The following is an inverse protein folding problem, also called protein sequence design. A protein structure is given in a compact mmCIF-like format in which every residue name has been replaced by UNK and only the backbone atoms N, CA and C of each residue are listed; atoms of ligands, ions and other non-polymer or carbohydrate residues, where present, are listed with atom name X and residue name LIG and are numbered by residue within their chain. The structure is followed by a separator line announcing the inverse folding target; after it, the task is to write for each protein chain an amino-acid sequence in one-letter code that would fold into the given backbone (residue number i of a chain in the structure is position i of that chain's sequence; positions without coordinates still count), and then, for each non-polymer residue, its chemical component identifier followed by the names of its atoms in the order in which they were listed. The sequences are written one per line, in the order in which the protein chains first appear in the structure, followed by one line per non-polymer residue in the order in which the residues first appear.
data_IF_713771895935
#
_entry.id   IF_713771895935
#
_cell.length_a   1.000
_cell.length_b   1.000
_cell.length_c   1.000
_cell.angle_alpha   90.00
_cell.angle_beta   90.00
_cell.angle_gamma   90.00
#
_symmetry.space_group_name_H-M   'P 1'
#
loop_
_entity.id
_entity.type
_entity.pdbx_description
1 polymer ?
#
# COMPACT_ATOMS: atom_id res chain seq x y z
N UNK A 1 11.48 -8.01 -20.61
CA UNK A 1 11.30 -6.85 -19.83
C UNK A 1 13.00 -6.67 -18.91
N UNK A 2 12.96 -5.53 -19.11
CA UNK A 2 14.24 -5.22 -18.27
C UNK A 2 14.77 -5.38 -16.45
N UNK A 3 16.14 -6.01 -16.61
CA UNK A 3 16.25 -6.51 -15.37
C UNK A 3 16.04 -4.99 -14.08
N UNK A 4 16.28 -4.07 -14.15
CA UNK A 4 15.26 -2.95 -13.41
C UNK A 4 13.80 -3.33 -13.51
N UNK A 5 12.88 -3.25 -14.51
CA UNK A 5 11.66 -3.62 -14.16
C UNK A 5 11.48 -4.75 -13.41
N UNK A 6 12.35 -6.02 -13.92
CA UNK A 6 11.98 -7.40 -12.83
C UNK A 6 12.25 -7.07 -11.49
N UNK A 7 12.94 -6.25 -11.01
CA UNK A 7 13.68 -5.86 -10.07
C UNK A 7 12.10 -5.15 -9.08
N UNK A 8 11.74 -4.34 -9.96
CA UNK A 8 10.75 -3.56 -9.54
C UNK A 8 9.37 -4.30 -8.85
N UNK A 9 8.84 -5.30 -9.73
CA UNK A 9 8.13 -6.12 -9.71
C UNK A 9 8.34 -7.13 -8.86
N UNK A 10 9.26 -7.91 -8.68
CA UNK A 10 9.91 -9.03 -7.61
C UNK A 10 9.41 -8.62 -5.97
N UNK A 11 10.05 -7.21 -6.12
CA UNK A 11 9.91 -6.34 -4.89
C UNK A 11 8.66 -6.35 -4.61
N UNK A 12 7.54 -5.06 -5.34
CA UNK A 12 6.48 -5.51 -5.43
C UNK A 12 5.31 -6.26 -5.04
N UNK A 13 6.13 -8.17 -5.60
CA UNK A 13 4.98 -8.76 -5.33
C UNK A 13 5.36 -10.05 -3.78
N UNK A 14 6.60 -9.18 -3.98
CA UNK A 14 7.52 -9.58 -2.18
C UNK A 14 6.23 -8.54 -0.91
N UNK A 15 6.02 -7.80 -1.52
CA UNK A 15 5.69 -6.70 -0.12
C UNK A 15 4.49 -6.99 -0.07
N UNK A 16 3.56 -7.36 -1.51
CA UNK A 16 2.15 -7.87 -1.17
C UNK A 16 2.32 -9.23 -0.71
N UNK A 17 2.94 -10.27 -0.65
CA UNK A 17 3.03 -11.45 0.31
C UNK A 17 3.05 -11.39 1.44
N UNK A 18 4.26 -10.52 1.82
CA UNK A 18 4.57 -9.88 3.26
C UNK A 18 3.01 -9.52 4.00
N UNK A 19 2.40 -8.81 3.43
CA UNK A 19 1.17 -7.84 3.89
C UNK A 19 0.01 -8.82 3.84
N UNK A 20 0.08 -9.86 2.97
CA UNK A 20 -0.96 -10.77 3.03
C UNK A 20 -0.52 -11.94 4.33
N UNK A 21 0.23 -12.56 4.66
CA UNK A 21 0.72 -12.87 5.41
C UNK A 21 0.29 -12.02 7.00
N UNK A 22 0.90 -11.12 7.03
CA UNK A 22 0.43 -10.24 8.49
C UNK A 22 -1.00 -10.14 8.83
N UNK A 23 -1.80 -9.65 7.43
CA UNK A 23 -3.27 -9.00 7.35
C UNK A 23 -3.72 -10.70 7.77
N UNK A 24 -3.09 -11.75 7.49
CA UNK A 24 -4.53 -13.36 7.46
C UNK A 24 -3.66 -13.34 9.03
N UNK A 25 -2.83 -12.95 9.72
CA UNK A 25 -2.69 -13.18 11.29
C UNK A 25 -3.64 -12.35 11.79
N UNK A 26 -3.49 -11.38 11.53
CA UNK A 26 -4.59 -10.09 11.96
C UNK A 26 -6.24 -10.69 12.45
N UNK A 27 -6.22 -11.51 11.24
CA UNK A 27 -8.14 -12.04 10.92
C UNK A 27 -8.37 -13.28 12.00
N UNK A 28 -7.61 -14.02 12.28
CA UNK A 28 -7.44 -15.10 13.40
C UNK A 28 -8.40 -14.25 14.23
N UNK A 29 -7.90 -12.87 14.83
CA UNK A 29 -7.85 -12.62 16.35
C UNK A 29 -9.32 -12.50 15.97
N UNK A 30 -10.63 -12.21 14.74
CA UNK A 30 -11.61 -12.10 14.75
C UNK A 30 -12.20 -13.40 13.99
N UNK A 31 -11.96 -14.03 14.09
CA UNK A 31 -12.16 -15.15 13.40
C UNK A 31 -12.92 -15.28 12.13
N UNK A 32 -12.19 -14.37 11.27
CA UNK A 32 -11.88 -13.88 9.83
C UNK A 32 -11.14 -15.35 9.06
N UNK A 33 -11.46 -15.77 8.20
CA UNK A 33 -11.05 -16.28 6.46
C UNK A 33 -10.46 -15.49 5.68
N UNK A 34 -9.29 -16.10 5.48
CA UNK A 34 -8.54 -15.43 4.00
C UNK A 34 -8.34 -16.78 2.77
N UNK A 35 -8.30 -16.67 1.86
CA UNK A 35 -8.24 -17.24 0.34
C UNK A 35 -7.83 -16.43 -0.40
N UNK A 36 -6.42 -16.82 -0.77
CA UNK A 36 -5.66 -16.71 -2.16
C UNK A 36 -5.50 -17.11 -3.31
N UNK A 37 -6.53 -16.31 -4.38
CA UNK A 37 -6.93 -16.45 -6.09
C UNK A 37 -6.29 -16.10 -6.42
N UNK A 38 -5.80 -16.44 -7.79
CA UNK A 38 -5.38 -16.01 -8.77
C UNK A 38 -5.74 -14.68 -8.97
N UNK A 39 -5.15 -13.47 -9.62
CA UNK A 39 -5.24 -12.19 -10.28
C UNK A 39 -4.56 -11.55 -11.54
N UNK A 40 -4.91 -11.74 -12.61
CA UNK A 40 -4.13 -11.42 -13.50
C UNK A 40 -4.15 -9.40 -13.67
N UNK A 41 -2.99 -9.16 -13.78
CA UNK A 41 -2.55 -7.82 -14.00
C UNK A 41 -1.87 -7.44 -15.00
N UNK A 42 -2.49 -6.26 -15.72
CA UNK A 42 -2.24 -5.73 -17.01
C UNK A 42 -1.26 -4.40 -16.74
N UNK A 43 0.00 -4.35 -16.73
CA UNK A 43 0.61 -2.75 -16.62
C UNK A 43 1.38 -2.69 -17.91
N UNK A 44 1.55 -1.46 -18.83
CA UNK A 44 2.09 -0.92 -19.93
C UNK A 44 3.52 -1.39 -19.70
N UNK A 45 4.25 -0.87 -18.10
CA UNK A 45 5.39 -1.20 -17.94
C UNK A 45 6.36 -2.55 -17.62
N UNK A 46 5.26 -3.68 -17.30
CA UNK A 46 5.54 -5.47 -17.50
C UNK A 46 5.14 -6.09 -18.42
N UNK A 47 3.85 -5.32 -18.90
CA UNK A 47 3.31 -6.58 -19.53
C UNK A 47 1.98 -6.96 -18.62
N UNK A 48 1.50 -8.21 -18.74
CA UNK A 48 1.10 -9.29 -18.05
C UNK A 48 1.53 -9.96 -17.23
N UNK A 49 1.02 -9.98 -15.59
CA UNK A 49 1.54 -11.02 -14.97
C UNK A 49 0.23 -11.36 -13.87
N UNK A 50 0.93 -12.54 -13.39
CA UNK A 50 -0.37 -13.14 -12.12
C UNK A 50 0.52 -13.22 -10.97
N UNK A 51 -0.13 -12.80 -9.94
CA UNK A 51 -0.40 -12.68 -8.48
C UNK A 51 -1.55 -12.94 -7.89
N UNK A 52 -1.70 -13.15 -6.75
CA UNK A 52 -2.45 -13.52 -5.77
C UNK A 52 -3.63 -12.13 -5.65
N UNK A 53 -4.84 -12.15 -5.36
CA UNK A 53 -5.51 -11.47 -4.66
C UNK A 53 -6.05 -12.12 -2.83
N UNK A 54 -6.24 -11.48 -2.37
CA UNK A 54 -6.73 -11.95 -0.46
C UNK A 54 -8.03 -11.81 -0.90
N UNK A 55 -8.40 -12.87 -0.65
CA UNK A 55 -10.53 -12.51 -0.38
C UNK A 55 -10.55 -12.67 1.14
N UNK A 56 -11.24 -12.04 2.01
CA UNK A 56 -11.82 -12.06 3.10
C UNK A 56 -13.05 -12.48 3.16
N UNK A 57 -13.15 -13.85 4.48
CA UNK A 57 -14.58 -14.20 4.42
C UNK A 57 -15.25 -14.15 5.71
N UNK A 58 -16.15 -13.57 6.29
CA UNK A 58 -16.87 -13.94 7.47
C UNK A 58 -16.76 -15.41 7.84
N UNK A 59 -17.96 -16.52 6.98
CA UNK A 59 -17.46 -17.83 7.13
C UNK A 59 -17.78 -18.42 6.10
N UNK A 60 -18.23 -19.49 5.74
CA UNK A 60 -17.95 -20.47 4.80
C UNK A 60 -18.94 -19.94 3.60
N UNK A 61 -18.38 -19.20 2.72
CA UNK A 61 -19.27 -18.98 1.30
C UNK A 61 -19.87 -17.37 1.51
N UNK A 62 -19.32 -16.45 2.81
CA UNK A 62 -20.01 -15.24 3.15
C UNK A 62 -18.50 -14.42 2.77
N UNK A 63 -18.54 -14.01 1.24
CA UNK A 63 -17.34 -12.59 1.47
C UNK A 63 -17.53 -11.39 2.01
N UNK A 64 -16.82 -10.83 2.65
CA UNK A 64 -16.48 -9.49 2.87
C UNK A 64 -16.29 -8.70 2.43
N UNK A 65 -15.09 -8.79 1.47
CA UNK A 65 -14.53 -7.58 1.34
C UNK A 65 -13.19 -8.71 0.47
N UNK A 66 -12.16 -8.42 -0.81
CA UNK A 66 -10.96 -8.57 -1.25
C UNK A 66 -10.01 -7.69 -1.49
N UNK A 67 -8.77 -7.64 -1.12
CA UNK A 67 -7.43 -6.88 -1.37
C UNK A 67 -7.21 -7.18 -2.78
N UNK A 68 -6.92 -6.30 -3.77
CA UNK A 68 -6.42 -6.37 -5.11
C UNK A 68 -5.49 -5.59 -5.23
N UNK A 69 -4.44 -6.79 -6.19
CA UNK A 69 -3.02 -6.07 -6.18
C UNK A 69 -3.65 -5.14 -7.85
N UNK A 70 -3.03 -3.94 -7.61
CA UNK A 70 -3.46 -2.77 -8.92
C UNK A 70 -1.69 -3.32 -9.95
N UNK A 71 -0.79 -2.61 -9.23
CA UNK A 71 0.25 -2.64 -9.77
C UNK A 71 1.29 -2.19 -9.39
N UNK A 72 2.79 -2.12 -9.30
CA UNK A 72 3.92 -1.72 -9.03
C UNK A 72 4.63 -0.37 -9.78
N UNK A 73 3.75 -0.08 -10.32
CA UNK A 73 4.22 1.45 -11.20
C UNK A 73 2.93 2.40 -11.08
N UNK A 74 3.71 2.94 -9.79
CA UNK A 74 2.39 3.70 -9.45
C UNK A 74 3.36 5.16 -8.80
N UNK A 75 2.51 6.43 -9.72
CA UNK A 75 3.30 7.73 -9.58
C UNK A 75 2.95 8.09 -8.11
N UNK A 76 4.03 8.62 -7.41
CA UNK A 76 4.59 8.59 -6.46
C UNK A 76 4.15 7.60 -4.99
N UNK A 77 4.49 6.66 -5.54
CA UNK A 77 4.52 5.42 -4.48
C UNK A 77 5.39 4.20 -5.11
N UNK A 78 5.20 3.05 -4.45
CA UNK A 78 6.36 2.13 -5.15
C UNK A 78 5.72 0.53 -5.21
N UNK A 79 3.96 1.13 -4.92
CA UNK A 79 2.70 -0.17 -5.50
C UNK A 79 1.52 0.11 -4.82
N UNK A 80 0.42 -0.33 -5.31
CA UNK A 80 -0.80 0.30 -5.31
C UNK A 80 -1.71 -1.47 -4.91
N UNK A 81 -2.04 -1.67 -3.42
CA UNK A 81 -3.74 -2.31 -4.01
C UNK A 81 -4.26 -1.91 -3.41
N UNK A 82 -5.84 -2.21 -3.98
CA UNK A 82 -6.90 -1.72 -3.18
C UNK A 82 -8.07 -2.89 -2.51
N UNK A 83 -8.73 -2.55 -1.29
CA UNK A 83 -9.56 -3.08 -0.17
C UNK A 83 -10.82 -2.73 -0.83
N UNK A 84 -11.60 -3.57 -1.63
CA UNK A 84 -12.45 -3.42 -1.85
C UNK A 84 -13.73 -4.48 -1.22
N UNK A 85 -14.67 -3.89 -0.63
CA UNK A 85 -15.83 -4.41 -0.59
C UNK A 85 -17.06 -4.24 -1.14
N UNK A 86 -18.07 -4.36 -0.69
CA UNK A 86 -19.47 -4.31 -1.28
C UNK A 86 -19.52 -2.83 -1.22
N UNK A 87 -19.65 -1.89 -0.15
CA UNK A 87 -19.86 -0.38 -0.28
C UNK A 87 -18.95 0.34 -0.55
N UNK A 88 -17.85 0.18 -0.51
CA UNK A 88 -16.74 1.14 -0.33
C UNK A 88 -15.67 0.51 -1.34
N UNK A 89 -14.36 1.03 -1.64
CA UNK A 89 -13.24 0.60 -2.17
C UNK A 89 -11.99 2.00 -1.56
N UNK A 90 -11.13 1.19 -0.40
CA UNK A 90 -10.03 2.10 0.40
C UNK A 90 -8.99 1.63 -0.54
N UNK A 91 -7.93 3.23 -0.57
CA UNK A 91 -6.27 2.29 -1.45
C UNK A 91 -5.26 2.48 -0.70
N UNK A 92 -4.50 1.72 -0.81
CA UNK A 92 -3.54 1.61 -0.03
C UNK A 92 -1.92 1.85 -1.05
N UNK A 93 -1.02 2.24 -0.77
CA UNK A 93 0.00 2.50 -1.37
C UNK A 93 1.49 1.74 -0.46
N UNK A 94 2.30 1.16 -1.22
CA UNK A 94 3.52 0.86 -0.77
C UNK A 94 4.12 2.43 -1.09
N UNK A 95 4.83 2.60 0.47
CA UNK A 95 5.69 3.84 0.27
C UNK A 95 6.85 3.16 0.50
N UNK A 96 8.64 3.79 0.45
CA UNK A 96 9.58 3.67 0.67
C UNK A 96 10.19 4.53 1.12
N UNK A 97 10.93 4.19 2.08
CA UNK A 97 12.08 5.82 2.94
C UNK A 97 13.33 5.33 1.32
N UNK A 98 13.27 6.44 0.59
CA UNK A 98 14.47 6.73 -0.65
C UNK A 98 15.39 6.95 0.91
N UNK A 99 16.04 6.29 1.28
CA UNK A 99 17.61 7.15 2.34
C UNK A 99 18.62 7.95 1.00
N UNK A 100 18.10 7.46 -0.63
CA UNK A 100 18.94 8.90 -1.52
C UNK A 100 18.34 9.76 -2.62
N UNK A 101 17.23 10.01 -1.93
CA UNK A 101 16.59 11.33 -2.27
C UNK A 101 16.92 12.63 -1.72
N UNK A 102 18.65 12.75 -2.17
CA UNK A 102 18.71 14.59 -2.27
C UNK A 102 18.34 15.14 -2.61
N UNK A 103 17.08 15.89 -1.76
CA UNK A 103 16.07 16.65 -1.87
C UNK A 103 15.98 17.63 -2.97
N UNK A 104 15.32 18.14 -3.87
CA UNK A 104 14.79 19.28 -4.46
C UNK A 104 15.93 20.43 -4.21
N UNK A 105 16.49 21.64 -4.43
CA UNK A 105 17.34 22.64 -4.31
C UNK A 105 16.54 23.52 -4.27
N UNK A 106 15.99 24.24 -3.02
CA UNK A 106 15.24 25.35 -2.79
C UNK A 106 16.53 26.29 -2.84
N UNK A 107 16.51 27.33 -3.57
CA UNK A 107 17.64 28.17 -4.07
C UNK A 107 16.55 29.19 -2.40
N UNK A 108 16.72 28.93 -1.36
CA UNK A 108 17.13 30.59 -0.42
C UNK A 108 17.92 31.24 -0.41
N UNK A 109 17.77 32.34 -1.62
CA UNK A 109 18.56 33.81 -1.32
C UNK A 109 18.51 33.59 0.05
N UNK A 110 19.50 33.97 0.87
CA UNK A 110 19.74 34.73 1.76
C UNK A 110 20.91 34.00 2.58
N UNK A 111 21.99 34.59 3.16
CA UNK A 111 23.33 34.23 4.14
C UNK A 111 23.09 34.17 4.79
N UNK A 112 23.21 32.70 5.67
CA UNK A 112 23.85 32.36 6.90
C UNK A 112 23.50 31.52 7.30
N UNK A 113 24.23 29.81 7.56
CA UNK A 113 23.95 29.17 8.18
C UNK A 113 23.17 28.10 8.05
N UNK A 114 23.48 27.06 6.89
CA UNK A 114 22.79 25.57 7.01
C UNK A 114 23.40 24.76 7.99
N UNK A 115 22.55 24.18 9.10
CA UNK A 115 22.25 23.38 9.29
C UNK A 115 21.44 22.25 8.63
N UNK A 116 22.53 21.12 7.53
CA UNK A 116 21.95 20.40 6.70
C UNK A 116 20.53 19.35 7.59
N UNK A 117 19.26 19.50 7.68
CA UNK A 117 18.37 18.50 7.90
C UNK A 117 18.00 18.47 6.53
N UNK A 118 18.41 16.88 6.56
CA UNK A 118 17.65 16.35 5.44
C UNK A 118 16.69 16.00 4.63
N UNK A 119 15.93 17.12 4.50
CA UNK A 119 14.24 17.39 4.21
C UNK A 119 14.30 16.83 2.62
N UNK A 120 13.94 15.15 2.59
CA UNK A 120 13.21 14.78 1.64
C UNK A 120 12.22 14.90 1.58
N UNK A 121 12.17 16.06 0.51
CA UNK A 121 10.31 16.28 0.44
C UNK A 121 9.51 15.12 -0.14
N UNK A 122 9.13 14.24 0.75
CA UNK A 122 7.84 13.08 0.37
C UNK A 122 6.51 13.32 0.31
N UNK A 123 6.33 13.24 -0.89
CA UNK A 123 4.84 13.71 -1.26
C UNK A 123 4.19 13.68 0.12
N UNK A 124 4.43 13.01 0.55
CA UNK A 124 3.25 12.64 1.72
C UNK A 124 3.70 13.01 3.45
N UNK A 125 2.96 13.25 4.31
CA UNK A 125 3.20 14.03 5.77
C UNK A 125 3.04 12.19 6.21
N UNK A 126 4.15 12.14 7.14
CA UNK A 126 3.54 10.94 8.12
C UNK A 126 4.34 9.48 7.91
N UNK A 127 5.20 9.55 6.80
CA UNK A 127 5.51 8.67 6.62
C UNK A 127 7.28 8.57 7.21
N UNK A 128 7.22 7.13 7.98
CA UNK A 128 8.81 7.33 8.39
C UNK A 128 9.50 6.04 7.90
N UNK A 129 9.02 5.01 7.61
CA UNK A 129 9.45 3.52 7.48
C UNK A 129 8.59 2.97 5.81
N UNK A 130 9.39 2.04 5.31
CA UNK A 130 8.85 1.20 4.18
C UNK A 130 7.78 0.75 4.69
N UNK A 131 6.60 0.55 3.87
CA UNK A 131 5.20 -0.30 4.50
C UNK A 131 4.14 0.56 3.24
N UNK A 132 2.99 -0.17 3.67
CA UNK A 132 1.87 -0.06 3.51
C UNK A 132 1.15 1.15 3.92
N UNK A 133 0.77 1.79 2.97
CA UNK A 133 -0.27 3.25 4.11
C UNK A 133 -1.38 3.68 3.25
N UNK A 134 -2.71 4.05 4.01
CA UNK A 134 -3.58 5.08 3.82
C UNK A 134 -3.65 6.10 3.39
N UNK A 135 -3.75 6.98 2.79
CA UNK A 135 -3.89 8.10 2.32
C UNK A 135 -5.84 9.22 2.95
N UNK A 136 -5.64 9.57 3.42
CA UNK A 136 -7.01 10.01 4.23
C UNK A 136 -7.36 11.19 3.66
N UNK A 137 -6.73 12.33 3.04
CA UNK A 137 -7.27 13.00 2.21
C UNK A 137 -5.96 13.31 0.84
N UNK A 138 -6.68 13.64 0.02
CA UNK A 138 -6.27 13.70 -1.74
C UNK A 138 -5.41 15.03 -1.43
N UNK A 139 -5.92 15.64 -0.61
CA UNK A 139 -5.50 17.48 -0.30
C UNK A 139 -4.05 17.86 0.28
N UNK A 140 -4.77 16.44 1.93
CA UNK A 140 -3.38 17.08 2.59
C UNK A 140 -2.37 16.26 2.73
N UNK A 141 -2.61 14.95 2.45
CA UNK A 141 -1.73 14.02 1.51
C UNK A 141 -0.71 13.41 2.95
N UNK A 142 -2.08 12.78 4.25
CA UNK A 142 -1.09 12.30 5.41
C UNK A 142 -1.59 11.01 4.94
N UNK A 143 -0.15 10.16 5.00
CA UNK A 143 -0.15 9.35 5.18
C UNK A 143 -0.19 8.19 6.74
N UNK A 144 -0.74 7.09 6.81
CA UNK A 144 -1.15 6.56 7.70
C UNK A 144 -0.73 5.12 7.95
N UNK A 145 0.54 4.48 8.38
CA UNK A 145 0.75 3.16 8.15
C UNK A 145 -0.19 2.40 8.28
N UNK A 146 -0.52 1.09 7.76
CA UNK A 146 -2.09 -0.02 7.93
C UNK A 146 -0.66 -0.46 9.13
N UNK A 147 -1.76 -0.41 10.25
CA UNK A 147 -1.58 -1.61 11.06
C UNK A 147 -2.91 -2.08 11.70
N UNK A 148 -2.77 -3.17 12.30
CA UNK A 148 -3.92 -3.99 12.71
C UNK A 148 -5.25 -2.87 12.66
N UNK A 149 -5.08 -1.94 13.98
CA UNK A 149 -6.52 -1.21 14.00
C UNK A 149 -6.92 -0.29 13.34
N UNK A 150 -6.05 0.39 12.42
CA UNK A 150 -6.05 0.79 11.12
C UNK A 150 -6.62 -0.09 9.82
N UNK A 151 -6.30 -1.25 9.90
CA UNK A 151 -6.62 -2.21 8.86
C UNK A 151 -8.44 -2.43 9.03
N UNK A 152 -8.76 -2.99 10.51
CA UNK A 152 -10.17 -3.09 10.70
C UNK A 152 -10.93 -1.92 10.82
N UNK A 153 -10.61 -0.88 11.03
CA UNK A 153 -11.56 0.35 10.26
C UNK A 153 -11.59 0.73 9.33
N UNK A 154 -10.72 0.24 8.38
CA UNK A 154 -10.70 0.37 6.90
C UNK A 154 -11.87 -0.56 6.48
N UNK A 155 -11.54 -2.12 7.01
CA UNK A 155 -12.51 -3.39 6.41
C UNK A 155 -14.00 -2.92 6.78
N UNK A 156 -14.64 -2.25 7.96
CA UNK A 156 -15.20 -2.28 8.16
C UNK A 156 -16.47 -1.35 7.37
N UNK A 157 -15.54 0.19 7.33
CA UNK A 157 -15.66 1.19 6.27
C UNK A 157 -16.58 0.58 4.65
N UNK A 158 -15.28 -0.57 4.45
CA UNK A 158 -15.62 -1.00 3.01
C UNK A 158 -16.58 -2.40 2.76
N UNK A 159 -17.36 -2.82 3.85
CA UNK A 159 -18.31 -4.02 3.85
C UNK A 159 -18.75 -3.84 4.76
N UNK A 160 -19.17 -2.79 5.70
CA UNK A 160 -20.55 -2.34 6.72
C UNK A 160 -20.46 -3.78 7.91
N UNK A 161 -19.04 -4.62 8.05
CA UNK A 161 -18.99 -5.56 8.83
C UNK A 161 -18.46 -4.63 10.43
N UNK A 162 -18.85 -5.31 11.19
CA UNK A 162 -18.42 -4.49 12.81
C UNK A 162 -18.12 -6.07 13.00
N UNK A 163 -16.91 -5.61 14.23
CA UNK A 163 -15.48 -6.16 14.94
C UNK A 163 -16.33 -6.13 16.43
#
# INVERSE_FOLDING_TARGET
MDEKNKAILDEYLINISIFYTTVTEWMKDKSLFCEEKDYNINEKASGDYVTKKLVIFRDTGNQIAEICPVGAWVIGANGRIDLIGDFDRQILIYLKKDLKTKGSTAVSSDEEQCDVSEISHSLYKGFGQDGWYWIEDKRLGKAHAVNKELFFDLLAEVSDYEF
#
